data_IF_809324559286
#
_entry.id   IF_809324559286
#
_cell.length_a   1.000
_cell.length_b   1.000
_cell.length_c   1.000
_cell.angle_alpha   90.00
_cell.angle_beta   90.00
_cell.angle_gamma   90.00
#
_symmetry.space_group_name_H-M   'P 1'
#
loop_
_entity.id
_entity.type
_entity.pdbx_description
1 polymer ?
#
# COMPACT_ATOMS: atom_id res chain seq x y z
N UNK A 1 -12.04 23.82 -31.07
CA UNK A 1 -11.27 22.38 -31.07
C UNK A 1 -10.09 22.13 -30.04
N UNK A 2 -10.51 21.73 -28.82
CA UNK A 2 -9.48 21.94 -28.36
C UNK A 2 -8.87 20.56 -28.03
N UNK A 3 -7.71 21.06 -28.33
CA UNK A 3 -6.05 19.71 -28.35
C UNK A 3 -6.31 18.49 -27.36
N UNK A 4 -5.99 17.49 -28.03
CA UNK A 4 -6.59 16.27 -27.30
C UNK A 4 -5.38 16.21 -25.99
N UNK A 5 -5.76 15.96 -24.80
CA UNK A 5 -5.08 16.05 -23.47
C UNK A 5 -4.98 14.10 -24.03
N UNK A 6 -4.06 13.84 -24.63
CA UNK A 6 -3.35 12.22 -24.15
C UNK A 6 -2.59 12.23 -23.48
N UNK A 7 -3.42 11.76 -22.31
CA UNK A 7 -2.74 11.54 -20.82
C UNK A 7 -2.01 9.93 -21.20
N UNK A 8 -0.70 10.48 -21.87
CA UNK A 8 -0.11 8.98 -21.65
C UNK A 8 0.83 8.90 -20.44
N UNK A 9 -0.25 8.11 -19.70
CA UNK A 9 0.05 7.33 -18.62
C UNK A 9 1.40 6.99 -19.38
N UNK A 10 2.83 7.09 -19.34
CA UNK A 10 3.79 5.84 -19.59
C UNK A 10 3.71 4.94 -18.98
N UNK A 11 4.29 3.52 -19.97
CA UNK A 11 4.26 2.26 -19.85
C UNK A 11 4.81 1.71 -18.37
N UNK A 12 4.99 2.66 -17.26
CA UNK A 12 5.84 2.60 -16.23
C UNK A 12 5.31 2.24 -14.90
N UNK A 13 3.28 1.90 -15.20
CA UNK A 13 2.78 1.19 -13.95
C UNK A 13 3.97 -0.09 -14.00
N UNK A 14 4.87 -0.27 -13.87
CA UNK A 14 5.81 -1.31 -14.02
C UNK A 14 6.05 -1.78 -12.82
N UNK A 15 4.61 -2.89 -12.76
CA UNK A 15 4.43 -4.25 -12.11
C UNK A 15 5.48 -4.41 -10.81
N UNK A 16 5.21 -3.72 -9.81
CA UNK A 16 5.37 -4.86 -8.51
C UNK A 16 4.36 -4.41 -7.85
N UNK A 17 4.20 -5.65 -7.55
CA UNK A 17 3.61 -6.52 -6.32
C UNK A 17 4.54 -7.92 -6.05
N UNK A 18 5.66 -8.04 -5.04
CA UNK A 18 6.09 -9.06 -5.10
C UNK A 18 5.89 -9.37 -3.30
N UNK A 19 5.14 -10.61 -2.75
CA UNK A 19 5.03 -10.59 -1.57
C UNK A 19 5.60 -11.97 -0.79
N UNK A 20 6.60 -11.36 0.16
CA UNK A 20 7.07 -12.43 0.83
C UNK A 20 7.04 -11.47 2.51
N UNK A 21 6.43 -12.09 3.50
CA UNK A 21 6.87 -11.91 5.12
C UNK A 21 7.47 -13.67 5.66
N UNK A 22 7.89 -14.01 5.73
CA UNK A 22 7.94 -15.43 5.90
C UNK A 22 7.00 -16.38 7.09
N UNK A 23 6.30 -17.13 6.76
CA UNK A 23 5.06 -17.99 7.40
C UNK A 23 4.11 -17.67 7.43
N UNK A 24 3.30 -16.87 6.68
CA UNK A 24 1.93 -16.65 6.79
C UNK A 24 1.31 -15.44 5.74
N UNK A 25 0.34 -16.61 5.13
CA UNK A 25 -0.52 -15.97 3.71
C UNK A 25 -1.16 -14.64 4.39
N UNK A 26 -0.40 -13.10 3.13
CA UNK A 26 -1.50 -12.56 3.34
C UNK A 26 -3.07 -12.43 2.95
N UNK A 27 -3.78 -11.77 3.42
CA UNK A 27 -5.04 -11.86 3.31
C UNK A 27 -5.55 -11.26 2.34
N UNK A 28 -5.98 -11.91 1.15
CA UNK A 28 -6.08 -11.04 -0.30
C UNK A 28 -7.26 -9.70 -0.24
N UNK A 29 -8.03 -9.59 0.63
CA UNK A 29 -9.03 -8.30 1.28
C UNK A 29 -8.23 -6.97 1.39
N UNK A 30 -7.28 -7.39 2.18
CA UNK A 30 -6.45 -6.39 2.75
C UNK A 30 -5.24 -5.61 1.87
N UNK A 31 -4.57 -6.86 0.77
CA UNK A 31 -3.72 -6.26 -0.28
C UNK A 31 -4.61 -5.18 -1.16
N UNK A 32 -5.48 -5.89 -1.80
CA UNK A 32 -7.31 -4.80 -2.88
C UNK A 32 -6.86 -3.64 -1.99
N UNK A 33 -7.43 -3.38 -0.75
CA UNK A 33 -7.57 -2.17 -0.63
C UNK A 33 -6.37 -1.39 -0.22
N UNK A 34 -5.17 -1.80 0.13
CA UNK A 34 -3.88 -1.22 -0.13
C UNK A 34 -3.38 -0.82 -1.41
N UNK A 35 -3.47 -1.86 -2.80
CA UNK A 35 -3.69 -1.26 -3.95
C UNK A 35 -4.21 -0.49 -4.16
N UNK A 36 -5.31 -0.25 -3.80
CA UNK A 36 -6.51 0.64 -4.85
C UNK A 36 -5.58 2.03 -3.88
N UNK A 37 -5.78 2.15 -2.66
CA UNK A 37 -4.86 3.26 -1.74
C UNK A 37 -3.59 3.44 -2.77
N UNK A 38 -2.84 2.70 -2.74
CA UNK A 38 -1.48 3.26 -3.22
C UNK A 38 -1.30 3.77 -4.46
N UNK A 39 -2.47 3.09 -5.84
CA UNK A 39 -2.76 3.94 -6.88
C UNK A 39 -3.78 5.33 -6.69
N UNK A 40 -4.19 5.89 -6.26
CA UNK A 40 -4.18 6.94 -5.59
C UNK A 40 -3.25 7.80 -5.16
N UNK A 41 -2.34 7.36 -4.34
CA UNK A 41 -1.57 7.87 -3.66
C UNK A 41 -0.25 8.32 -4.60
N UNK A 42 -0.03 9.80 -4.70
CA UNK A 42 0.48 10.38 -5.96
C UNK A 42 2.28 9.78 -4.67
N UNK A 43 2.86 9.97 -3.35
CA UNK A 43 3.84 9.60 -3.22
C UNK A 43 4.43 8.21 -3.11
N UNK A 44 3.52 7.20 -3.55
CA UNK A 44 3.72 6.04 -3.19
C UNK A 44 3.47 5.46 -4.93
N UNK A 45 3.46 6.63 -6.06
CA UNK A 45 3.62 6.22 -7.66
C UNK A 45 4.93 5.40 -7.57
N UNK A 46 6.36 5.44 -6.98
CA UNK A 46 7.29 4.74 -7.23
C UNK A 46 7.33 3.18 -6.20
N UNK A 47 6.63 3.30 -6.00
CA UNK A 47 6.44 1.65 -4.81
C UNK A 47 6.51 0.23 -5.69
N UNK A 48 7.36 -0.31 -5.56
CA UNK A 48 7.38 -1.27 -6.39
C UNK A 48 7.44 -2.62 -5.39
N UNK A 49 7.61 -2.87 -4.06
CA UNK A 49 7.47 -4.04 -2.94
C UNK A 49 6.63 -3.74 -1.86
N UNK A 50 5.70 -4.65 -1.64
CA UNK A 50 4.65 -4.72 -0.53
C UNK A 50 4.91 -5.84 0.64
N UNK A 51 5.35 -6.11 1.67
CA UNK A 51 5.31 -7.36 2.34
C UNK A 51 4.43 -6.66 3.56
N UNK A 52 3.54 -8.01 3.66
CA UNK A 52 2.80 -7.68 4.81
C UNK A 52 2.93 -8.79 6.09
N UNK A 53 3.00 -8.28 7.07
CA UNK A 53 3.11 -9.12 8.39
C UNK A 53 1.70 -10.27 8.70
N UNK A 54 1.91 -11.08 7.63
CA UNK A 54 0.92 -12.06 7.72
C UNK A 54 -0.48 -11.90 7.79
N UNK A 55 -1.15 -12.97 8.95
CA UNK A 55 -2.36 -12.69 9.10
C UNK A 55 -3.13 -11.67 10.05
N UNK A 56 -4.06 -10.77 10.04
CA UNK A 56 -4.71 -9.94 10.41
C UNK A 56 -4.65 -10.54 12.13
N UNK A 57 -4.02 -9.33 12.93
CA UNK A 57 -3.75 -9.49 14.15
C UNK A 57 -4.09 -7.97 14.50
N UNK A 58 -4.68 -8.39 15.97
CA UNK A 58 -4.98 -7.17 17.01
C UNK A 58 -3.68 -6.92 17.95
N UNK A 59 -3.67 -5.89 18.54
CA UNK A 59 -2.51 -5.23 19.56
C UNK A 59 -2.90 -4.95 20.66
N UNK A 60 -1.92 -5.05 21.75
CA UNK A 60 -2.80 -4.26 22.92
C UNK A 60 -2.82 -2.61 22.86
N UNK A 61 -2.41 -1.88 22.05
CA UNK A 61 -2.53 -0.97 22.01
C UNK A 61 -3.58 -0.71 20.83
N UNK A 62 -4.26 -1.45 20.29
CA UNK A 62 -5.28 -1.64 18.94
C UNK A 62 -6.09 -2.81 18.84
N UNK A 63 -6.71 -2.38 19.21
CA UNK A 63 -8.12 -3.53 19.44
C UNK A 63 -8.77 -4.15 18.10
N UNK A 64 -8.18 -3.25 17.26
CA UNK A 64 -9.04 -3.80 15.93
C UNK A 64 -8.16 -4.60 14.85
N UNK A 65 -8.63 -5.39 14.39
CA UNK A 65 -8.15 -6.32 13.75
C UNK A 65 -7.50 -5.93 12.37
N UNK A 66 -6.13 -5.80 12.25
CA UNK A 66 -5.09 -5.12 10.82
C UNK A 66 -4.16 -6.10 9.96
N UNK A 67 -4.06 -5.59 9.02
CA UNK A 67 -3.05 -6.49 8.61
C UNK A 67 -2.12 -5.33 8.42
N UNK A 68 -0.88 -5.53 8.95
CA UNK A 68 0.65 -5.29 8.98
C UNK A 68 1.32 -5.42 8.23
N UNK A 69 1.96 -4.22 7.69
CA UNK A 69 2.72 -4.05 6.02
C UNK A 69 3.92 -3.19 5.87
N UNK A 70 4.57 -3.24 5.08
CA UNK A 70 5.91 -2.63 5.02
C UNK A 70 5.00 -2.52 3.30
N UNK A 71 5.95 -1.06 2.86
CA UNK A 71 6.45 -0.45 1.82
C UNK A 71 7.59 0.08 1.52
N UNK A 72 8.13 -0.71 0.21
CA UNK A 72 9.38 -0.29 -0.32
C UNK A 72 9.05 0.54 -1.49
N UNK A 73 10.48 0.72 -1.54
CA UNK A 73 10.86 1.44 -3.45
C UNK A 73 12.42 1.35 -3.85
N UNK A 74 12.89 0.00 -4.38
CA UNK A 74 13.67 -0.68 -4.20
C UNK A 74 14.14 -1.49 -3.30
N UNK A 75 15.04 -1.33 -2.54
CA UNK A 75 15.71 -1.75 -1.54
C UNK A 75 15.57 -1.23 -0.03
N UNK A 76 15.20 -0.08 -0.09
CA UNK A 76 15.13 1.36 0.49
C UNK A 76 13.22 1.18 1.37
N UNK A 77 12.68 0.90 2.53
CA UNK A 77 11.93 0.92 3.21
C UNK A 77 11.04 2.36 3.51
N UNK A 78 9.96 2.94 2.63
CA UNK A 78 9.47 4.27 2.22
C UNK A 78 8.86 3.96 3.78
N UNK A 79 8.05 3.47 3.92
CA UNK A 79 6.64 3.81 5.22
C UNK A 79 6.40 2.48 5.01
N UNK A 80 6.08 2.17 6.82
CA UNK A 80 4.72 1.10 7.76
C UNK A 80 3.41 1.57 6.92
N UNK A 81 2.75 0.40 7.02
CA UNK A 81 1.34 0.45 7.04
C UNK A 81 0.07 -0.20 7.51
N UNK A 82 -0.80 0.04 8.11
CA UNK A 82 -1.40 -0.77 8.47
C UNK A 82 -3.00 -0.51 7.70
N UNK A 83 -3.26 -2.06 7.47
CA UNK A 83 -4.75 -1.95 6.82
C UNK A 83 -5.81 -2.53 7.64
N UNK A 84 -7.01 -1.64 7.97
CA UNK A 84 -7.80 -2.48 8.64
C UNK A 84 -9.32 -3.22 7.47
N UNK A 85 -9.94 -3.84 8.63
CA UNK A 85 -11.30 -5.07 7.63
C UNK A 85 -12.08 -3.51 7.13
N UNK A 86 -12.28 -2.41 8.02
CA UNK A 86 -13.26 -1.49 7.42
C UNK A 86 -12.95 -0.32 6.14
N UNK A 87 -11.55 -0.81 5.53
CA UNK A 87 -10.91 -0.43 4.53
C UNK A 87 -10.18 1.03 4.87
N UNK A 88 -10.10 1.11 5.84
CA UNK A 88 -9.37 1.85 6.80
C UNK A 88 -7.50 1.61 6.28
N UNK A 89 -6.62 2.94 5.83
CA UNK A 89 -5.22 2.22 5.76
C UNK A 89 -4.37 3.61 6.01
N UNK A 90 -4.26 3.62 7.03
CA UNK A 90 -2.89 3.99 7.73
C UNK A 90 -1.37 3.80 7.61
N UNK A 91 -0.21 4.59 7.29
CA UNK A 91 0.89 4.62 7.04
C UNK A 91 1.25 5.34 8.43
N UNK A 92 2.64 4.76 8.70
CA UNK A 92 3.08 5.11 10.01
C UNK A 92 3.80 6.67 9.79
N UNK A 93 3.91 6.60 8.46
CA UNK A 93 4.13 8.29 8.15
C UNK A 93 3.23 9.17 7.81
N UNK A 94 2.65 10.38 8.47
CA UNK A 94 1.85 11.29 8.15
C UNK A 94 1.88 12.11 6.89
N UNK A 95 2.98 12.20 6.21
CA UNK A 95 3.19 12.68 4.58
C UNK A 95 2.73 11.63 3.51
N UNK A 96 1.71 10.54 4.12
CA UNK A 96 1.79 9.97 3.14
C UNK A 96 0.18 9.55 3.99
N UNK A 97 -0.12 9.61 4.33
CA UNK A 97 -1.76 10.03 5.60
C UNK A 97 -2.40 11.26 4.42
N UNK A 98 -1.60 12.92 4.05
CA UNK A 98 -1.94 13.22 3.80
C UNK A 98 -2.27 13.52 2.25
N UNK A 99 -1.36 12.49 1.53
CA UNK A 99 -1.19 12.10 0.39
C UNK A 99 -2.48 11.39 -0.18
N UNK A 100 -3.48 10.76 0.46
CA UNK A 100 -4.37 9.66 0.04
C UNK A 100 -5.79 10.27 -0.52
N UNK A 101 -5.66 11.59 -1.05
CA UNK A 101 -6.42 12.03 -1.73
C UNK A 101 -6.22 12.26 -3.12
#
# INVERSE_FOLDING_TARGET
MATTIRRAFSSATRALIEFIWEGTKSHPKYEDLLKEKIKKNQKLSGVDKVKFAGDPHTSDKDKELRASGQIFQGQARLTSVHVYANGTVEYSKTSFNSAQE
#
